data_IF_779856359030
#
_entry.id   IF_779856359030
#
_cell.length_a   1.000
_cell.length_b   1.000
_cell.length_c   1.000
_cell.angle_alpha   90.00
_cell.angle_beta   90.00
_cell.angle_gamma   90.00
#
_symmetry.space_group_name_H-M   'P 1'
#
loop_
_entity.id
_entity.type
_entity.pdbx_description
1 polymer ?
#
# COMPACT_ATOMS: atom_id res chain seq x y z
N UNK A 1 8.30 -5.35 3.72
CA UNK A 1 6.85 -5.89 4.18
C UNK A 1 6.22 -4.32 4.63
N UNK A 2 5.35 -4.10 4.86
CA UNK A 2 4.35 -3.12 5.49
C UNK A 2 3.36 -3.39 5.90
N UNK A 3 3.05 -2.99 7.26
CA UNK A 3 2.03 -2.94 7.96
C UNK A 3 1.14 -1.91 7.75
N UNK A 4 0.08 -1.91 7.32
CA UNK A 4 -1.09 -1.06 7.15
C UNK A 4 -2.38 -1.17 8.36
N UNK A 5 -2.47 -0.18 8.92
CA UNK A 5 -3.41 0.11 9.97
C UNK A 5 -4.78 0.13 9.61
N UNK A 6 -5.97 -0.02 9.35
CA UNK A 6 -7.34 -0.01 8.75
C UNK A 6 -8.06 0.43 9.91
N UNK A 7 -8.09 1.18 10.61
CA UNK A 7 -9.17 1.68 12.14
C UNK A 7 -10.69 0.89 11.64
N UNK A 8 -11.01 1.58 10.56
CA UNK A 8 -12.39 1.62 10.02
C UNK A 8 -12.91 -0.13 10.53
N UNK A 9 -11.95 -1.33 10.24
CA UNK A 9 -12.38 -2.37 10.53
C UNK A 9 -11.89 -2.70 11.44
N UNK A 10 -11.02 -1.91 12.67
CA UNK A 10 -10.18 -2.49 13.59
C UNK A 10 -9.26 -3.61 13.14
N UNK A 11 -8.34 -3.59 12.21
CA UNK A 11 -7.27 -4.59 11.58
C UNK A 11 -6.04 -4.15 10.81
N UNK A 12 -5.00 -4.92 10.79
CA UNK A 12 -3.80 -4.52 10.66
C UNK A 12 -3.95 -5.69 9.13
N UNK A 13 -3.36 -5.00 7.78
CA UNK A 13 -2.74 -5.50 6.84
C UNK A 13 -1.79 -5.92 6.75
N UNK A 14 -1.13 -6.96 6.68
CA UNK A 14 0.44 -6.97 6.02
C UNK A 14 0.50 -7.12 4.60
N UNK A 15 1.53 -6.21 3.92
CA UNK A 15 1.47 -5.81 2.35
C UNK A 15 2.76 -5.81 2.18
N UNK A 16 3.01 -6.78 0.70
CA UNK A 16 4.28 -6.96 0.25
C UNK A 16 3.83 -5.94 -0.85
N UNK A 17 4.75 -4.63 -1.15
CA UNK A 17 5.02 -4.24 -2.57
C UNK A 17 5.93 -4.57 -3.06
N UNK A 18 5.23 -5.36 -4.09
CA UNK A 18 5.52 -6.34 -5.70
C UNK A 18 6.25 -5.22 -6.71
N UNK A 19 5.20 -4.33 -7.09
CA UNK A 19 6.08 -2.99 -7.86
C UNK A 19 6.30 -1.60 -7.50
N UNK A 20 7.37 -0.84 -7.85
CA UNK A 20 7.53 0.03 -7.01
C UNK A 20 7.82 0.91 -8.48
N UNK A 21 7.38 2.23 -9.07
CA UNK A 21 7.77 3.06 -9.85
C UNK A 21 8.19 4.55 -9.56
N UNK A 22 8.63 5.16 -9.53
CA UNK A 22 8.98 6.22 -9.07
C UNK A 22 9.48 7.02 -10.41
N UNK A 23 8.85 8.17 -11.29
CA UNK A 23 9.61 7.86 -12.04
C UNK A 23 9.55 9.73 -11.88
N UNK A 24 10.65 10.53 -11.90
CA UNK A 24 10.49 12.24 -11.72
C UNK A 24 10.36 12.64 -12.79
N UNK A 25 9.42 14.26 -12.56
CA UNK A 25 9.48 14.69 -13.85
C UNK A 25 10.65 15.00 -14.52
N UNK A 26 10.59 15.55 -15.95
CA UNK A 26 11.90 15.60 -16.58
C UNK A 26 11.37 16.63 -17.50
N UNK A 27 11.74 17.71 -17.27
CA UNK A 27 11.65 19.31 -17.95
C UNK A 27 12.77 19.54 -19.39
N UNK A 28 13.25 18.30 -19.74
CA UNK A 28 14.41 17.92 -20.53
C UNK A 28 13.79 16.92 -21.97
N UNK A 29 13.22 16.24 -21.30
CA UNK A 29 12.27 15.01 -21.94
C UNK A 29 11.75 15.51 -23.07
N UNK A 30 11.46 15.18 -23.98
CA UNK A 30 11.10 15.59 -25.44
C UNK A 30 9.57 15.55 -25.54
N UNK A 31 9.02 16.38 -26.48
CA UNK A 31 7.38 16.40 -25.89
C UNK A 31 6.46 15.15 -26.10
N UNK A 32 6.99 14.23 -26.93
CA UNK A 32 6.64 13.17 -27.15
C UNK A 32 7.07 11.91 -26.62
N UNK A 33 7.76 12.01 -25.54
CA UNK A 33 7.83 11.22 -24.32
C UNK A 33 6.67 11.10 -23.45
N UNK A 34 5.44 10.21 -23.21
CA UNK A 34 4.54 9.97 -22.76
C UNK A 34 5.37 10.29 -20.49
N UNK A 35 6.11 9.71 -20.37
CA UNK A 35 6.56 9.87 -19.67
C UNK A 35 7.53 11.18 -18.71
N UNK A 36 7.51 11.82 -19.99
CA UNK A 36 7.71 13.62 -19.34
C UNK A 36 7.34 14.06 -18.67
N UNK A 37 6.16 13.70 -17.77
CA UNK A 37 5.58 14.14 -16.68
C UNK A 37 5.85 13.92 -15.65
N UNK A 38 6.89 12.73 -15.55
CA UNK A 38 6.87 11.58 -13.83
C UNK A 38 5.57 11.07 -14.06
N UNK A 39 5.41 10.15 -13.30
CA UNK A 39 5.13 9.06 -13.11
C UNK A 39 5.33 8.43 -11.75
N UNK A 40 4.63 7.91 -11.27
CA UNK A 40 4.23 6.84 -9.94
C UNK A 40 3.40 5.85 -9.83
N UNK A 41 3.64 4.44 -9.86
CA UNK A 41 3.20 3.12 -9.70
C UNK A 41 3.81 2.30 -8.78
N UNK A 42 2.49 1.92 -8.00
CA UNK A 42 2.97 0.80 -6.42
C UNK A 42 1.65 -0.20 -6.53
N UNK A 43 2.16 -1.24 -6.94
CA UNK A 43 1.47 -2.62 -7.22
C UNK A 43 1.94 -3.03 -5.42
N UNK A 44 0.73 -3.94 -4.65
CA UNK A 44 0.87 -4.59 -3.89
C UNK A 44 0.32 -5.96 -3.48
N UNK A 45 0.50 -6.88 -2.34
CA UNK A 45 -0.32 -8.17 -2.07
C UNK A 45 -0.21 -7.87 -0.47
N UNK A 46 -1.89 -8.22 0.02
CA UNK A 46 -2.04 -8.53 0.96
C UNK A 46 -1.49 -10.01 1.42
N UNK A 47 -0.39 -9.85 2.20
CA UNK A 47 -0.19 -11.79 2.97
C UNK A 47 -0.83 -12.16 3.35
N UNK A 48 -0.94 -11.46 4.77
CA UNK A 48 -1.78 -11.72 6.02
C UNK A 48 -2.18 -10.59 6.60
N UNK A 49 -2.98 -10.98 7.97
CA UNK A 49 -3.71 -9.59 8.53
C UNK A 49 -4.24 -10.20 9.81
N UNK A 50 -4.46 -8.94 10.94
CA UNK A 50 -5.40 -9.33 11.96
C UNK A 50 -6.23 -8.43 12.42
N UNK A 51 -6.65 -8.91 12.67
CA UNK A 51 -8.58 -7.69 13.39
C UNK A 51 -8.46 -7.86 14.87
N UNK A 52 -9.13 -6.98 15.62
CA UNK A 52 -9.47 -6.67 17.06
C UNK A 52 -10.72 -7.15 17.42
N UNK A 53 -10.60 -8.01 18.44
CA UNK A 53 -12.36 -7.70 18.88
C UNK A 53 -12.10 -6.45 19.81
N UNK A 54 -13.44 -6.32 20.27
CA UNK A 54 -13.67 -5.15 21.28
C UNK A 54 -13.10 -5.28 22.65
N UNK A 55 -12.65 -6.43 22.87
CA UNK A 55 -11.82 -6.71 24.29
C UNK A 55 -10.42 -6.47 24.14
N UNK A 56 -10.05 -6.23 22.49
CA UNK A 56 -8.71 -6.36 22.41
C UNK A 56 -7.74 -7.14 21.68
N UNK A 57 -8.45 -8.51 21.62
CA UNK A 57 -8.16 -9.43 21.26
C UNK A 57 -8.24 -9.97 19.72
N UNK A 58 -6.43 -10.29 19.58
CA UNK A 58 -5.77 -10.27 17.63
C UNK A 58 -6.59 -11.77 17.69
N UNK A 59 -6.87 -11.69 16.37
CA UNK A 59 -7.29 -13.28 15.47
C UNK A 59 -6.95 -12.86 13.81
N UNK A 60 -6.69 -13.50 12.90
CA UNK A 60 -6.50 -14.04 12.41
C UNK A 60 -7.87 -13.48 11.24
N UNK A 61 -7.50 -12.55 10.02
CA UNK A 61 -8.05 -12.23 9.13
C UNK A 61 -8.60 -13.11 8.36
N UNK A 62 -7.50 -14.38 8.03
CA UNK A 62 -7.36 -15.53 7.09
C UNK A 62 -7.26 -14.47 5.63
N UNK A 63 -7.07 -15.50 4.34
CA UNK A 63 -6.79 -14.93 3.44
C UNK A 63 -8.22 -14.64 2.50
N UNK A 64 -9.18 -15.22 3.18
CA UNK A 64 -10.70 -14.21 2.06
C UNK A 64 -11.00 -12.78 2.56
N UNK A 65 -10.46 -12.97 4.25
CA UNK A 65 -10.60 -11.57 5.14
C UNK A 65 -9.40 -10.51 4.56
N UNK A 66 -8.54 -11.03 4.08
CA UNK A 66 -7.37 -10.25 3.41
C UNK A 66 -7.60 -9.92 2.49
N UNK A 67 -8.07 -10.56 1.81
CA UNK A 67 -8.86 -10.21 -0.13
C UNK A 67 -9.93 -8.91 -0.35
N UNK A 68 -10.48 -9.13 1.02
CA UNK A 68 -11.83 -8.38 1.25
C UNK A 68 -11.26 -7.28 2.05
N UNK A 69 -10.26 -6.92 2.43
CA UNK A 69 -10.02 -5.53 3.13
C UNK A 69 -9.06 -4.58 2.11
N UNK A 70 -8.49 -5.74 1.75
CA UNK A 70 -7.07 -4.77 0.14
C UNK A 70 -8.43 -4.86 -0.89
N UNK A 71 -9.57 -5.45 -1.13
CA UNK A 71 -9.98 -5.04 -2.04
C UNK A 71 -10.78 -3.70 -1.89
N UNK A 72 -11.80 -3.69 -0.76
CA UNK A 72 -12.56 -2.56 -0.44
C UNK A 72 -11.32 -0.80 0.07
N UNK A 73 -10.36 -1.38 0.32
CA UNK A 73 -9.68 -0.21 0.67
C UNK A 73 -8.28 -0.34 0.08
N UNK A 74 -8.27 -0.80 -1.19
CA UNK A 74 -6.93 -0.44 -1.76
C UNK A 74 -6.84 0.75 -2.06
N UNK A 75 -7.08 1.61 -2.57
CA UNK A 75 -6.71 3.10 -2.50
C UNK A 75 -6.06 3.69 -1.21
N UNK A 76 -6.67 3.26 -0.01
CA UNK A 76 -6.33 3.97 1.03
C UNK A 76 -4.93 3.05 0.77
N UNK A 77 -4.58 1.71 0.72
CA UNK A 77 -4.20 0.94 1.54
C UNK A 77 -2.79 1.43 0.60
N UNK A 78 -2.62 1.52 -0.90
CA UNK A 78 -1.64 2.63 -1.96
C UNK A 78 -1.06 3.43 -1.00
N UNK A 79 -1.79 4.39 -0.53
CA UNK A 79 -1.55 5.99 -0.18
C UNK A 79 -0.75 5.43 1.28
N UNK A 80 -0.89 4.84 2.05
CA UNK A 80 -0.37 3.95 3.21
C UNK A 80 1.30 3.54 2.63
N UNK A 81 1.26 3.08 1.72
CA UNK A 81 2.41 1.83 1.68
C UNK A 81 2.74 3.08 0.43
N UNK A 82 2.79 4.02 0.16
CA UNK A 82 3.55 5.60 -0.64
C UNK A 82 4.28 6.33 0.45
N UNK A 83 3.83 6.55 2.06
CA UNK A 83 3.93 7.32 3.34
C UNK A 83 5.25 6.21 3.85
N UNK A 84 4.83 5.05 3.80
CA UNK A 84 5.90 4.31 4.48
C UNK A 84 7.14 3.80 3.21
N UNK A 85 7.11 3.97 2.35
CA UNK A 85 8.12 4.37 1.36
C UNK A 85 8.95 5.39 1.85
N UNK A 86 8.28 5.97 1.42
CA UNK A 86 8.67 7.53 1.52
C UNK A 86 9.47 7.63 2.34
N UNK A 87 9.15 7.48 4.24
CA UNK A 87 10.07 7.33 5.07
C UNK A 87 10.94 6.87 5.11
N UNK A 88 11.46 5.12 4.65
CA UNK A 88 12.22 3.93 4.64
C UNK A 88 13.12 4.77 3.22
N UNK A 89 12.72 5.30 2.41
CA UNK A 89 14.30 5.49 1.52
C UNK A 89 14.60 7.39 2.17
N UNK A 90 14.12 7.90 3.09
CA UNK A 90 14.54 9.71 3.93
C UNK A 90 15.58 8.92 5.16
N UNK A 91 15.11 7.68 5.32
CA UNK A 91 16.45 7.02 6.89
C UNK A 91 17.74 6.94 6.23
#
# INVERSE_FOLDING_TARGET
>A
MYDVDIEAEACVLHCEVTSLVDEPFHLTAWANDPDALGYRELEFQAISGEWFDPDGNVHDLGQNGCAEVAERYAEYIEEELWRLVDMEHAA
#
